data_IF_682290052142
#
_entry.id   IF_682290052142
#
_cell.length_a   1.000
_cell.length_b   1.000
_cell.length_c   1.000
_cell.angle_alpha   90.00
_cell.angle_beta   90.00
_cell.angle_gamma   90.00
#
_symmetry.space_group_name_H-M   'P 1'
#
loop_
_entity.id
_entity.type
_entity.pdbx_description
1 polymer ?
#
# COMPACT_ATOMS: atom_id res chain seq x y z
N UNK A 1 44.60 35.14 57.52
CA UNK A 1 43.80 33.76 56.90
C UNK A 1 42.22 34.62 57.01
N UNK A 2 41.71 34.66 56.03
CA UNK A 2 40.36 35.73 55.83
C UNK A 2 39.44 34.53 54.59
N UNK A 3 38.76 34.13 54.92
CA UNK A 3 37.77 33.11 54.24
C UNK A 3 36.94 33.74 53.61
N UNK A 4 37.06 33.84 52.21
CA UNK A 4 35.81 34.68 51.54
C UNK A 4 34.86 33.67 50.93
N UNK A 5 33.64 33.66 51.72
CA UNK A 5 32.49 32.72 51.11
C UNK A 5 31.58 32.83 49.82
N UNK A 6 31.97 32.68 48.64
CA UNK A 6 31.11 32.60 47.14
C UNK A 6 29.80 31.71 47.96
N UNK A 7 29.01 32.51 47.84
CA UNK A 7 27.07 32.32 47.65
C UNK A 7 27.17 31.97 46.01
N UNK A 8 25.88 30.94 46.13
CA UNK A 8 25.85 30.62 44.39
C UNK A 8 24.91 31.65 44.17
N UNK A 9 24.71 31.64 42.83
CA UNK A 9 23.46 32.48 41.96
C UNK A 9 22.23 31.56 41.97
N UNK A 10 21.36 32.24 42.89
CA UNK A 10 20.09 31.95 42.25
C UNK A 10 19.78 32.08 40.96
N UNK A 11 19.27 30.46 40.60
CA UNK A 11 18.87 30.03 39.23
C UNK A 11 17.77 30.32 39.50
N UNK A 12 16.66 31.62 38.65
CA UNK A 12 15.33 31.62 38.56
C UNK A 12 15.00 31.20 37.37
N UNK A 13 14.54 30.19 37.24
CA UNK A 13 13.72 29.37 35.78
C UNK A 13 12.91 30.47 35.66
N UNK A 14 12.98 31.31 34.56
CA UNK A 14 12.09 32.23 33.79
C UNK A 14 11.17 30.66 33.29
N UNK A 15 10.21 30.93 33.96
CA UNK A 15 8.41 30.11 32.97
C UNK A 15 8.50 31.30 31.66
N UNK A 16 8.53 30.10 30.88
CA UNK A 16 8.26 30.90 29.30
C UNK A 16 6.90 31.61 29.43
N UNK A 17 6.82 32.66 29.36
CA UNK A 17 5.81 33.67 29.00
C UNK A 17 5.15 33.47 27.69
N UNK A 18 4.25 32.78 27.44
CA UNK A 18 3.28 32.97 26.31
C UNK A 18 3.41 34.34 25.61
N UNK A 19 4.55 33.68 24.12
CA UNK A 19 4.95 35.26 23.70
C UNK A 19 3.78 35.45 23.05
N UNK A 20 3.27 36.56 22.98
CA UNK A 20 2.32 37.69 22.09
C UNK A 20 2.91 37.77 21.38
N UNK A 21 2.17 37.38 20.05
CA UNK A 21 2.70 37.30 18.64
C UNK A 21 2.52 38.89 17.80
N UNK A 22 3.66 38.55 18.17
CA UNK A 22 4.07 40.52 16.90
C UNK A 22 3.31 40.49 15.79
N UNK A 23 3.06 41.88 15.11
CA UNK A 23 2.78 42.52 14.48
C UNK A 23 3.22 41.67 13.12
N UNK A 24 4.45 41.06 12.92
CA UNK A 24 5.13 40.63 12.04
C UNK A 24 4.38 39.38 11.71
N UNK A 25 4.55 38.44 12.96
CA UNK A 25 4.06 37.24 12.98
C UNK A 25 2.32 37.30 12.69
N UNK A 26 1.41 37.87 13.05
CA UNK A 26 0.52 38.01 12.31
C UNK A 26 0.40 38.26 11.22
N UNK A 27 1.21 38.97 10.21
CA UNK A 27 0.69 39.29 9.12
C UNK A 27 1.07 37.97 8.07
N UNK A 28 3.02 36.93 8.44
CA UNK A 28 3.46 36.30 7.66
C UNK A 28 2.02 34.98 8.19
N UNK A 29 1.47 34.51 9.60
CA UNK A 29 0.52 33.89 9.40
C UNK A 29 -0.88 34.20 8.68
N UNK A 30 -1.09 35.39 8.32
CA UNK A 30 -2.64 35.64 7.10
C UNK A 30 -1.86 35.30 5.76
N UNK A 31 -0.71 35.46 5.71
CA UNK A 31 -0.35 35.14 4.27
C UNK A 31 -0.15 34.21 4.19
N UNK A 32 0.63 32.98 5.23
CA UNK A 32 0.23 31.35 5.03
C UNK A 32 -1.24 30.70 4.83
N UNK A 33 -1.94 31.43 5.66
CA UNK A 33 -3.18 31.28 4.95
C UNK A 33 -3.76 30.91 4.04
N UNK A 34 -3.63 32.65 3.15
CA UNK A 34 -3.72 32.63 2.02
C UNK A 34 -3.30 31.78 0.92
N UNK A 35 -2.00 30.93 1.40
CA UNK A 35 -1.63 30.16 0.79
C UNK A 35 -2.06 29.14 0.67
N UNK A 36 -2.41 28.67 1.77
CA UNK A 36 -2.73 27.37 1.90
C UNK A 36 -4.60 27.32 1.52
N UNK A 37 -5.09 28.08 1.44
CA UNK A 37 -6.56 28.18 1.79
C UNK A 37 -6.78 27.75 0.06
N UNK A 38 -6.53 27.82 -1.09
CA UNK A 38 -7.14 27.26 -2.18
C UNK A 38 -6.65 25.20 -2.00
N UNK A 39 -6.04 25.22 -1.32
CA UNK A 39 -5.35 23.39 -0.59
C UNK A 39 -6.45 22.97 -0.04
N UNK A 40 -7.13 23.81 1.34
CA UNK A 40 -7.88 23.58 2.30
C UNK A 40 -9.02 23.79 1.81
N UNK A 41 -9.76 24.53 0.79
CA UNK A 41 -10.96 24.52 -0.12
C UNK A 41 -11.12 23.28 -0.83
N UNK A 42 -9.88 22.60 -1.33
CA UNK A 42 -9.74 21.84 -2.34
C UNK A 42 -9.95 20.06 -1.80
N UNK A 43 -9.60 20.09 -0.37
CA UNK A 43 -9.45 19.36 0.62
C UNK A 43 -10.81 19.19 1.27
N UNK A 44 -11.67 20.43 1.60
CA UNK A 44 -12.62 19.80 2.10
C UNK A 44 -13.77 19.72 1.06
N UNK A 45 -13.48 20.60 0.06
CA UNK A 45 -15.03 19.97 -0.73
C UNK A 45 -14.84 18.73 -1.53
N UNK A 46 -13.46 18.31 -1.94
CA UNK A 46 -13.47 16.78 -2.48
C UNK A 46 -12.94 16.14 -2.01
N UNK A 47 -12.46 16.03 -0.55
CA UNK A 47 -12.36 14.81 0.04
C UNK A 47 -13.12 15.01 1.48
N UNK A 48 -13.09 15.78 2.08
CA UNK A 48 -13.46 15.51 3.68
C UNK A 48 -15.18 15.56 3.54
N UNK A 49 -15.49 16.70 2.37
CA UNK A 49 -16.89 16.43 1.90
C UNK A 49 -17.63 15.54 1.84
N UNK A 50 -17.32 14.69 0.76
CA UNK A 50 -17.49 13.74 0.25
C UNK A 50 -17.18 12.43 1.13
N UNK A 51 -16.64 12.28 2.26
CA UNK A 51 -16.15 11.15 3.06
C UNK A 51 -17.29 11.40 4.54
N UNK A 52 -17.53 12.59 4.95
CA UNK A 52 -18.01 12.82 5.65
C UNK A 52 -20.21 12.43 5.19
N UNK A 53 -20.52 12.63 3.84
CA UNK A 53 -21.19 12.83 3.10
C UNK A 53 -21.61 11.07 3.07
N UNK A 54 -20.29 10.11 2.42
CA UNK A 54 -20.44 8.93 2.48
C UNK A 54 -20.55 7.78 4.14
N UNK A 55 -20.13 8.68 5.17
CA UNK A 55 -20.08 8.16 6.36
C UNK A 55 -21.89 8.57 6.97
N UNK A 56 -22.51 9.48 6.39
CA UNK A 56 -23.82 9.36 6.59
C UNK A 56 -24.78 8.59 5.77
N UNK A 57 -24.20 8.27 4.58
CA UNK A 57 -24.89 7.61 3.78
C UNK A 57 -24.93 6.14 4.29
N UNK A 58 -23.80 5.74 4.97
CA UNK A 58 -23.47 4.43 5.83
C UNK A 58 -24.71 3.75 6.70
N UNK A 59 -25.34 5.15 7.03
CA UNK A 59 -26.41 5.27 8.28
C UNK A 59 -27.96 4.83 7.11
N UNK A 60 -27.98 4.90 6.35
CA UNK A 60 -29.22 5.67 5.39
C UNK A 60 -29.13 4.12 4.03
N UNK A 61 -30.61 3.55 4.22
CA UNK A 61 -31.23 3.20 2.97
C UNK A 61 -31.10 3.76 1.73
N UNK A 62 -30.59 3.59 0.92
CA UNK A 62 -30.03 4.70 -0.20
C UNK A 62 -29.71 3.84 -1.36
N UNK A 63 -30.56 4.66 -2.39
CA UNK A 63 -30.64 3.52 -3.88
C UNK A 63 -30.50 4.45 -5.43
N UNK A 64 -29.91 5.70 -5.20
CA UNK A 64 -29.68 6.87 -6.09
C UNK A 64 -31.03 7.35 -6.34
N UNK A 65 -31.98 6.78 -6.05
CA UNK A 65 -33.73 7.01 -7.04
C UNK A 65 -34.61 7.63 -6.22
N UNK A 66 -34.29 6.97 -4.86
CA UNK A 66 -35.41 7.48 -3.55
C UNK A 66 -34.30 8.51 -2.28
N UNK A 67 -35.09 9.37 -2.02
CA UNK A 67 -34.13 10.24 -1.18
C UNK A 67 -33.65 8.88 0.11
N UNK A 68 -32.40 9.03 0.62
CA UNK A 68 -31.52 8.41 1.65
C UNK A 68 -32.75 8.92 3.11
N UNK A 69 -33.33 7.30 3.42
CA UNK A 69 -33.83 6.77 4.66
C UNK A 69 -32.87 6.65 5.57
N UNK A 70 -33.28 6.45 6.86
CA UNK A 70 -32.09 6.80 7.87
C UNK A 70 -32.35 5.20 8.67
N UNK A 71 -31.66 4.39 8.40
CA UNK A 71 -31.75 3.20 9.29
C UNK A 71 -30.76 2.58 10.19
N UNK A 72 -30.07 3.96 10.74
CA UNK A 72 -29.21 3.57 11.51
C UNK A 72 -28.03 2.47 11.10
N UNK A 73 -27.60 1.43 11.83
CA UNK A 73 -26.88 0.36 11.55
C UNK A 73 -26.95 -0.96 11.09
N UNK A 74 -28.01 -0.76 10.28
CA UNK A 74 -28.98 -1.86 9.31
C UNK A 74 -27.95 -2.65 8.42
N UNK A 75 -27.79 -1.23 7.65
CA UNK A 75 -26.36 -1.67 6.67
C UNK A 75 -25.30 -2.59 7.29
N UNK A 76 -24.73 -2.14 8.25
CA UNK A 76 -23.59 -3.02 9.19
C UNK A 76 -23.89 -4.28 9.83
N UNK A 77 -25.14 -4.71 10.39
CA UNK A 77 -25.94 -6.04 10.33
C UNK A 77 -25.64 -6.44 9.26
N UNK A 78 -26.32 -6.35 7.93
CA UNK A 78 -26.60 -7.10 6.80
C UNK A 78 -25.21 -7.43 6.23
N UNK A 79 -24.24 -6.10 6.00
CA UNK A 79 -22.68 -6.38 5.82
C UNK A 79 -21.96 -8.32 7.12
N UNK A 80 -22.41 -7.71 8.17
CA UNK A 80 -21.87 -9.12 8.99
C UNK A 80 -22.63 -10.31 8.36
N UNK A 81 -23.61 -10.36 8.35
CA UNK A 81 -24.35 -11.61 7.63
C UNK A 81 -23.92 -12.00 6.58
N UNK A 82 -23.41 -11.19 5.22
CA UNK A 82 -23.43 -11.39 3.84
C UNK A 82 -22.34 -12.31 3.87
N UNK A 83 -22.53 -13.50 3.25
CA UNK A 83 -21.35 -14.41 3.04
C UNK A 83 -20.64 -13.89 1.48
N UNK A 84 -21.37 -13.00 0.57
CA UNK A 84 -20.77 -12.64 -0.46
C UNK A 84 -19.11 -11.36 0.22
N UNK A 85 -19.52 -10.65 1.20
CA UNK A 85 -18.40 -9.80 2.06
C UNK A 85 -17.59 -10.65 2.74
N UNK A 86 -17.90 -11.62 3.21
CA UNK A 86 -17.02 -12.70 3.67
C UNK A 86 -15.82 -13.18 2.78
N UNK A 87 -16.53 -13.45 1.45
CA UNK A 87 -15.74 -14.24 0.64
C UNK A 87 -14.74 -12.99 0.04
N UNK A 88 -15.84 -11.80 -0.73
CA UNK A 88 -14.44 -10.61 -1.03
C UNK A 88 -13.30 -10.26 0.05
N UNK A 89 -13.81 -10.20 1.13
CA UNK A 89 -12.46 -9.77 1.94
C UNK A 89 -11.87 -10.75 2.01
N UNK A 90 -12.00 -12.12 2.34
CA UNK A 90 -10.88 -13.77 2.66
C UNK A 90 -10.28 -13.37 1.23
N UNK A 91 -10.91 -13.46 -0.06
CA UNK A 91 -10.15 -13.42 -1.27
C UNK A 91 -9.20 -12.24 -0.89
N UNK A 92 -9.53 -10.80 -1.01
CA UNK A 92 -8.04 -9.60 -0.51
C UNK A 92 -7.43 -9.76 0.65
N UNK A 93 -7.83 -10.37 1.31
CA UNK A 93 -7.04 -10.99 2.85
C UNK A 93 -5.76 -11.86 2.17
N UNK A 94 -6.00 -12.90 1.49
CA UNK A 94 -5.48 -14.51 0.82
C UNK A 94 -4.24 -13.28 -0.52
N UNK A 95 -4.62 -12.83 -1.16
CA UNK A 95 -3.77 -12.06 -2.20
C UNK A 95 -3.11 -10.99 -1.00
N UNK A 96 -3.26 -10.33 -0.30
CA UNK A 96 -2.78 -9.24 0.18
C UNK A 96 -1.02 -10.42 1.31
N UNK A 97 -1.93 -11.16 1.90
CA UNK A 97 -0.89 -11.99 2.37
C UNK A 97 0.24 -12.86 1.66
N UNK A 98 -0.15 -13.52 0.14
CA UNK A 98 0.73 -13.91 -0.73
C UNK A 98 1.03 -12.55 -1.68
N UNK A 99 1.17 -11.93 -1.68
CA UNK A 99 1.75 -10.41 -3.16
C UNK A 99 2.57 -9.81 -2.11
N UNK A 100 2.04 -9.26 -0.87
CA UNK A 100 2.60 -8.75 -0.18
C UNK A 100 4.04 -9.16 0.35
N UNK A 101 4.39 -10.15 0.74
CA UNK A 101 5.90 -10.73 0.95
C UNK A 101 6.62 -11.07 -0.46
N UNK A 102 6.39 -11.64 -1.34
CA UNK A 102 6.40 -11.69 -2.75
C UNK A 102 7.28 -10.64 -3.64
N UNK A 103 6.20 -9.31 -3.47
CA UNK A 103 7.08 -8.03 -3.50
C UNK A 103 8.47 -7.79 -3.25
N UNK A 104 8.09 -8.24 -1.93
CA UNK A 104 9.08 -7.69 -0.98
C UNK A 104 10.27 -8.01 -1.85
N UNK A 105 9.91 -9.57 -1.07
CA UNK A 105 11.30 -10.60 -0.99
C UNK A 105 12.14 -10.43 -3.00
N UNK A 106 11.31 -10.44 -3.96
CA UNK A 106 11.53 -10.09 -5.31
C UNK A 106 12.05 -8.87 -5.28
N UNK A 107 11.73 -8.27 -4.85
CA UNK A 107 11.87 -6.44 -5.30
C UNK A 107 13.57 -5.97 -4.39
N UNK A 108 13.59 -7.15 -3.26
CA UNK A 108 14.96 -7.11 -2.69
C UNK A 108 16.11 -7.69 -3.10
N UNK A 109 15.64 -8.64 -3.71
CA UNK A 109 16.73 -9.24 -4.24
C UNK A 109 16.88 -8.79 -5.74
N UNK A 110 16.13 -8.25 -6.62
CA UNK A 110 16.77 -7.80 -7.81
C UNK A 110 17.33 -6.00 -7.26
N UNK A 111 16.89 -5.66 -6.95
CA UNK A 111 17.67 -4.82 -6.12
C UNK A 111 18.87 -5.03 -5.20
N UNK A 112 19.38 -5.92 -4.90
CA UNK A 112 20.47 -6.22 -4.32
C UNK A 112 21.71 -6.97 -5.44
N UNK A 113 20.84 -7.16 -6.32
CA UNK A 113 21.40 -7.47 -8.09
C UNK A 113 21.93 -6.46 -8.72
N UNK A 114 20.79 -5.73 -8.75
CA UNK A 114 21.09 -4.54 -9.57
C UNK A 114 22.13 -3.37 -8.99
N UNK A 115 22.60 -3.41 -7.62
CA UNK A 115 23.45 -2.97 -6.74
C UNK A 115 25.10 -3.41 -7.11
N UNK A 116 25.34 -4.75 -7.75
CA UNK A 116 26.21 -5.50 -8.25
C UNK A 116 26.57 -5.05 -9.72
N UNK A 117 25.78 -4.55 -10.03
CA UNK A 117 25.73 -4.71 -11.98
C UNK A 117 26.52 -3.10 -12.26
N UNK A 118 26.95 -2.34 -11.27
CA UNK A 118 27.93 -0.87 -11.95
C UNK A 118 27.26 -0.47 -13.20
N UNK A 119 27.83 -0.31 -14.10
CA UNK A 119 27.98 1.07 -15.04
C UNK A 119 26.23 1.02 -15.80
N UNK A 120 25.67 -0.80 -15.85
CA UNK A 120 24.19 -1.02 -16.45
C UNK A 120 23.70 -0.64 -15.66
N UNK A 121 23.48 -0.45 -14.04
CA UNK A 121 22.58 -0.34 -13.29
C UNK A 121 21.37 0.58 -14.03
N UNK A 122 21.67 1.75 -14.60
CA UNK A 122 20.75 2.93 -15.21
C UNK A 122 19.87 2.51 -15.80
N UNK A 123 20.40 1.64 -16.94
CA UNK A 123 19.58 0.67 -18.02
C UNK A 123 18.60 0.10 -17.04
N UNK A 124 18.95 -1.24 -16.37
CA UNK A 124 18.18 -1.96 -15.51
C UNK A 124 17.03 -1.35 -14.86
N UNK A 125 17.51 -0.15 -13.80
CA UNK A 125 16.51 0.51 -13.30
C UNK A 125 15.39 0.97 -14.51
N UNK A 126 15.40 1.43 -15.32
CA UNK A 126 14.37 2.09 -16.33
C UNK A 126 14.17 0.65 -17.18
N UNK A 127 14.42 -0.20 -17.48
CA UNK A 127 13.61 -1.41 -17.56
C UNK A 127 12.71 -2.15 -16.74
N UNK A 128 13.06 -2.23 -15.35
CA UNK A 128 12.21 -2.82 -14.45
C UNK A 128 11.09 -1.11 -13.80
N UNK A 129 11.37 -0.24 -14.16
CA UNK A 129 10.21 0.84 -13.60
C UNK A 129 9.30 0.93 -15.05
N UNK A 130 9.70 0.61 -15.83
CA UNK A 130 8.94 1.19 -17.16
C UNK A 130 7.78 0.43 -17.36
N UNK A 131 7.69 -0.91 -16.91
CA UNK A 131 6.21 -1.63 -16.27
C UNK A 131 5.06 -0.65 -15.69
N UNK A 132 5.59 -0.06 -14.72
CA UNK A 132 4.85 0.67 -13.01
C UNK A 132 4.28 2.02 -14.34
N UNK A 133 4.92 2.24 -15.52
CA UNK A 133 4.24 3.38 -16.41
C UNK A 133 3.40 2.66 -17.07
N UNK A 134 3.05 1.49 -17.12
CA UNK A 134 1.92 1.40 -17.99
C UNK A 134 0.27 1.12 -17.47
N UNK A 135 -0.79 1.67 -18.00
CA UNK A 135 -1.80 2.33 -16.92
C UNK A 135 -2.68 0.42 -16.89
N UNK A 136 -3.38 1.08 -15.21
CA UNK A 136 -3.78 -0.29 -14.79
C UNK A 136 -4.74 -1.03 -15.94
N UNK A 137 -5.71 -0.52 -16.21
CA UNK A 137 -6.64 -1.37 -17.47
C UNK A 137 -5.77 -2.06 -18.46
N UNK A 138 -4.47 -1.22 -18.79
CA UNK A 138 -3.56 -2.21 -20.08
C UNK A 138 -3.17 -3.13 -19.68
N UNK A 139 -2.59 -3.06 -18.62
CA UNK A 139 -1.59 -4.27 -17.38
C UNK A 139 -3.24 -5.39 -17.26
N UNK A 140 -4.26 -4.91 -17.13
CA UNK A 140 -5.52 -6.55 -16.51
C UNK A 140 -5.85 -6.57 -18.52
N UNK A 141 -5.53 -6.16 -19.43
CA UNK A 141 -6.19 -6.70 -20.47
C UNK A 141 -4.77 -7.72 -21.32
N UNK A 142 -3.72 -6.85 -21.19
CA UNK A 142 -2.46 -7.82 -21.70
C UNK A 142 -2.28 -8.89 -21.02
N UNK A 143 -2.61 -9.19 -19.29
CA UNK A 143 -2.86 -10.38 -18.69
C UNK A 143 -3.71 -10.76 -18.90
N UNK A 144 -4.77 -10.50 -19.15
CA UNK A 144 -6.40 -11.37 -20.08
C UNK A 144 -5.66 -12.22 -21.00
N UNK A 145 -4.12 -11.27 -21.80
CA UNK A 145 -4.20 -12.22 -23.24
C UNK A 145 -3.12 -12.79 -23.03
N UNK A 146 -2.48 -12.77 -21.69
CA UNK A 146 -0.83 -13.84 -21.71
C UNK A 146 -1.74 -14.91 -20.56
N UNK A 147 -2.16 -14.94 -20.08
CA UNK A 147 -3.01 -16.21 -19.14
C UNK A 147 -4.44 -16.60 -19.70
N UNK A 148 -4.50 -16.82 -20.92
CA UNK A 148 -5.62 -17.02 -21.72
C UNK A 148 -5.28 -18.43 -21.62
N UNK A 149 -6.04 -19.63 -21.33
CA UNK A 149 -5.83 -21.10 -21.45
C UNK A 149 -5.26 -21.94 -22.48
N UNK A 150 -5.68 -21.41 -23.46
CA UNK A 150 -5.72 -22.02 -24.74
C UNK A 150 -4.18 -21.53 -25.95
N UNK A 151 -4.70 -19.95 -26.03
CA UNK A 151 -3.69 -19.44 -26.58
C UNK A 151 -2.43 -18.80 -26.02
N UNK A 152 -2.75 -18.23 -24.55
CA UNK A 152 -1.82 -17.35 -23.51
C UNK A 152 -0.13 -17.73 -23.95
N UNK A 153 0.57 -16.93 -24.07
CA UNK A 153 1.76 -16.73 -24.25
C UNK A 153 2.32 -17.78 -23.24
N UNK A 154 2.02 -17.22 -22.03
CA UNK A 154 2.79 -17.74 -20.42
C UNK A 154 2.43 -19.61 -20.60
N UNK A 155 1.25 -20.11 -21.35
CA UNK A 155 0.84 -21.44 -21.88
C UNK A 155 1.92 -22.37 -22.58
N UNK A 156 1.43 -21.68 -23.79
CA UNK A 156 2.33 -21.59 -24.78
C UNK A 156 4.23 -21.93 -24.35
N UNK A 157 4.47 -21.09 -23.41
CA UNK A 157 6.23 -20.78 -23.02
C UNK A 157 6.41 -22.29 -22.08
N UNK A 158 5.48 -22.37 -21.09
CA UNK A 158 5.50 -23.80 -20.21
C UNK A 158 5.19 -25.30 -21.20
N UNK A 159 4.43 -25.38 -22.51
CA UNK A 159 4.60 -26.25 -23.16
C UNK A 159 5.88 -26.55 -23.60
N UNK A 160 6.55 -25.64 -24.67
CA UNK A 160 7.73 -25.33 -24.91
C UNK A 160 9.08 -26.79 -24.10
N UNK A 161 8.91 -26.44 -22.48
CA UNK A 161 9.01 -27.23 -21.42
C UNK A 161 8.69 -28.51 -21.34
N UNK A 162 7.60 -28.98 -21.49
CA UNK A 162 6.91 -30.14 -21.46
C UNK A 162 5.81 -30.14 -19.86
N UNK A 163 5.95 -28.64 -19.71
CA UNK A 163 4.93 -28.26 -18.41
C UNK A 163 3.59 -27.83 -19.06
N UNK A 164 2.20 -28.66 -19.36
CA UNK A 164 0.58 -28.55 -19.23
C UNK A 164 0.41 -27.12 -18.26
N UNK A 165 0.16 -26.00 -19.04
CA UNK A 165 0.01 -24.61 -18.58
C UNK A 165 -1.78 -25.17 -17.56
N UNK A 166 -1.86 -24.64 -16.34
CA UNK A 166 -3.00 -24.15 -15.54
C UNK A 166 -3.85 -23.46 -16.22
N UNK A 167 -5.39 -23.97 -16.17
CA UNK A 167 -6.12 -22.69 -16.36
C UNK A 167 -6.41 -21.74 -15.63
N UNK A 168 -5.55 -20.66 -15.74
CA UNK A 168 -5.39 -19.19 -15.03
C UNK A 168 -6.81 -18.86 -14.80
N UNK A 169 -7.84 -18.67 -15.37
CA UNK A 169 -8.64 -17.48 -15.18
C UNK A 169 -10.15 -18.70 -14.89
N UNK A 170 -10.39 -19.74 -15.39
CA UNK A 170 -11.25 -21.10 -15.06
C UNK A 170 -11.14 -21.36 -13.63
N UNK A 171 -9.88 -22.28 -13.55
CA UNK A 171 -9.85 -23.17 -12.18
C UNK A 171 -9.78 -22.32 -11.00
N UNK A 172 -11.03 -22.24 -10.20
CA UNK A 172 -10.48 -21.53 -8.83
C UNK A 172 -9.17 -21.45 -8.04
N UNK A 173 -8.39 -22.77 -8.23
CA UNK A 173 -7.05 -22.71 -7.28
C UNK A 173 -6.12 -22.17 -8.19
N UNK A 174 -6.37 -21.84 -9.76
CA UNK A 174 -5.12 -20.98 -10.48
C UNK A 174 -5.51 -19.68 -10.60
N UNK A 175 -6.87 -19.10 -10.48
CA UNK A 175 -7.11 -17.68 -10.77
C UNK A 175 -6.44 -16.62 -9.78
N UNK A 176 -6.27 -17.29 -8.21
CA UNK A 176 -5.64 -16.12 -7.61
C UNK A 176 -3.80 -16.05 -7.67
N UNK A 177 -3.20 -17.25 -8.19
CA UNK A 177 -1.65 -17.38 -8.51
C UNK A 177 -1.42 -16.46 -9.73
N UNK A 178 -2.74 -16.66 -11.08
CA UNK A 178 -2.87 -15.59 -11.88
C UNK A 178 -2.33 -14.55 -11.73
N UNK A 179 -3.61 -13.95 -10.59
CA UNK A 179 -3.30 -12.11 -10.40
C UNK A 179 -2.83 -11.94 -9.60
N UNK A 180 -1.38 -12.68 -8.78
CA UNK A 180 -0.91 -12.55 -8.16
C UNK A 180 0.70 -12.33 -8.89
N UNK A 181 0.73 -13.08 -9.82
CA UNK A 181 1.52 -13.29 -11.31
C UNK A 181 1.54 -11.79 -11.97
N UNK A 182 0.37 -11.42 -12.09
CA UNK A 182 -0.01 -9.97 -12.99
C UNK A 182 0.79 -8.69 -12.00
N UNK A 183 0.33 -8.88 -10.94
CA UNK A 183 0.48 -7.77 -10.15
C UNK A 183 2.14 -7.77 -9.52
N UNK A 184 2.40 -8.44 -10.10
CA UNK A 184 4.46 -8.78 -9.89
C UNK A 184 4.74 -7.69 -10.68
N UNK A 185 4.28 -7.73 -12.38
CA UNK A 185 4.35 -6.66 -13.75
C UNK A 185 4.95 -5.68 -12.80
N UNK A 186 4.42 -4.80 -11.54
CA UNK A 186 4.61 -3.56 -11.52
C UNK A 186 5.81 -3.21 -10.31
N UNK A 187 6.40 -4.46 -9.78
CA UNK A 187 7.51 -4.27 -8.70
C UNK A 187 8.42 -3.37 -9.18
N UNK A 188 8.67 -2.66 -10.02
CA UNK A 188 9.39 -1.80 -10.20
C UNK A 188 9.69 -0.31 -9.32
N UNK A 189 8.71 0.11 -8.23
CA UNK A 189 8.45 1.19 -7.80
C UNK A 189 9.36 0.83 -6.38
N UNK A 190 8.78 -0.25 -5.87
CA UNK A 190 9.66 -1.07 -4.81
C UNK A 190 10.81 -1.44 -4.99
N UNK A 191 11.55 -2.13 -6.19
CA UNK A 191 12.87 -1.69 -6.43
C UNK A 191 13.82 -0.90 -6.32
N UNK A 192 13.10 0.31 -6.79
CA UNK A 192 13.81 1.33 -7.18
C UNK A 192 14.33 1.73 -5.27
N UNK A 193 13.21 1.89 -4.37
CA UNK A 193 13.32 2.29 -3.41
C UNK A 193 14.13 1.42 -2.61
N UNK A 194 14.21 0.27 -2.72
CA UNK A 194 15.37 -0.71 -1.93
C UNK A 194 16.78 0.17 -2.50
N UNK A 195 16.79 -0.10 -3.95
CA UNK A 195 17.99 0.05 -4.63
C UNK A 195 18.79 1.67 -4.18
N UNK A 196 17.91 2.60 -3.75
CA UNK A 196 18.26 3.80 -3.10
C UNK A 196 18.56 3.42 -1.99
N UNK A 197 17.52 2.74 -0.71
CA UNK A 197 18.18 2.66 0.17
C UNK A 197 19.35 1.47 0.64
N UNK A 198 19.48 0.70 -0.39
CA UNK A 198 20.45 0.10 0.09
C UNK A 198 21.97 0.72 -0.84
N UNK A 199 22.06 1.99 -1.33
CA UNK A 199 22.93 2.88 -1.49
C UNK A 199 23.26 3.85 -0.69
N UNK A 200 22.31 4.14 0.35
CA UNK A 200 22.82 4.96 1.25
C UNK A 200 23.27 3.99 2.22
N UNK A 201 23.15 2.87 2.62
CA UNK A 201 24.27 2.60 3.54
C UNK A 201 25.79 2.38 3.79
N UNK A 202 26.11 3.36 4.62
CA UNK A 202 27.69 3.39 4.43
C UNK A 202 28.71 2.12 4.54
N UNK A 203 29.85 2.26 3.50
CA UNK A 203 31.29 1.71 3.52
C UNK A 203 30.86 1.23 4.39
N UNK A 204 31.86 1.72 5.48
CA UNK A 204 32.92 1.61 6.67
C UNK A 204 32.35 0.99 7.51
N UNK A 205 30.52 0.51 7.42
CA UNK A 205 30.03 -0.38 8.08
C UNK A 205 30.35 -2.05 7.72
N UNK A 206 30.35 -1.90 6.27
CA UNK A 206 30.61 -3.44 6.02
C UNK A 206 32.44 -4.00 5.85
N UNK A 207 32.97 -2.61 5.97
CA UNK A 207 34.58 -2.46 6.00
C UNK A 207 34.83 -3.44 7.05
N UNK A 208 34.17 -2.40 8.86
CA UNK A 208 34.03 -3.12 10.08
C UNK A 208 33.97 -4.41 10.22
N UNK A 209 31.98 -4.56 9.65
CA UNK A 209 31.90 -6.52 9.74
C UNK A 209 33.30 -7.07 8.94
N UNK A 210 33.93 -6.76 7.98
CA UNK A 210 34.86 -7.14 7.33
C UNK A 210 36.20 -8.08 7.89
N UNK A 211 36.61 -6.95 8.31
CA UNK A 211 37.84 -6.99 9.68
C UNK A 211 37.17 -8.07 10.76
N UNK A 212 35.80 -7.61 11.25
CA UNK A 212 35.64 -8.54 12.30
C UNK A 212 35.59 -10.31 11.42
N UNK A 213 35.66 -10.32 10.53
CA UNK A 213 35.61 -11.88 9.76
C UNK A 213 33.84 -12.55 9.06
N UNK A 214 33.19 -10.86 9.45
CA UNK A 214 31.69 -11.55 9.12
C UNK A 214 31.33 -12.02 7.78
N UNK A 215 31.34 -13.03 7.51
CA UNK A 215 30.80 -13.65 6.14
C UNK A 215 29.49 -12.78 5.38
N UNK A 216 29.21 -12.78 4.08
CA UNK A 216 28.39 -12.30 3.40
C UNK A 216 26.93 -12.19 3.93
N UNK A 217 26.76 -13.36 4.20
CA UNK A 217 25.29 -13.16 5.29
C UNK A 217 25.11 -12.93 6.43
N UNK A 218 25.91 -12.93 7.15
CA UNK A 218 26.03 -11.76 8.63
C UNK A 218 26.19 -10.63 8.21
N UNK A 219 26.86 -10.16 7.08
CA UNK A 219 26.55 -8.51 6.70
C UNK A 219 25.36 -8.30 6.45
N UNK A 220 24.72 -8.89 5.26
CA UNK A 220 23.35 -8.71 5.23
C UNK A 220 22.66 -8.85 6.36
N UNK A 221 22.23 -9.86 7.19
CA UNK A 221 21.78 -9.71 8.00
C UNK A 221 21.73 -9.13 9.18
N UNK A 222 23.14 -8.43 9.62
CA UNK A 222 23.39 -7.49 10.47
C UNK A 222 23.75 -6.06 10.22
N UNK A 223 24.04 -5.93 8.96
CA UNK A 223 24.17 -4.13 8.40
C UNK A 223 23.47 -4.25 7.36
N UNK A 224 23.18 -5.01 6.78
CA UNK A 224 22.12 -4.06 5.32
C UNK A 224 20.70 -4.52 5.92
N UNK A 225 20.27 -5.65 6.39
CA UNK A 225 18.47 -5.79 6.68
C UNK A 225 18.22 -4.34 7.81
N UNK A 226 18.93 -4.09 8.89
CA UNK A 226 18.64 -3.32 9.94
C UNK A 226 19.09 -1.56 8.97
N UNK A 227 20.09 -1.38 8.46
CA UNK A 227 20.24 -0.65 7.79
C UNK A 227 19.19 0.12 7.07
N UNK A 228 17.87 -0.47 5.99
CA UNK A 228 17.15 -0.22 5.30
C UNK A 228 15.60 -0.83 5.78
N UNK A 229 15.69 -1.16 7.21
CA UNK A 229 14.32 -1.38 7.52
C UNK A 229 13.36 -0.68 7.48
N UNK A 230 13.97 1.02 7.57
CA UNK A 230 13.01 1.91 7.35
C UNK A 230 12.40 1.95 5.84
N UNK A 231 13.27 1.17 4.92
CA UNK A 231 12.47 1.61 3.27
C UNK A 231 11.64 0.21 3.60
N UNK A 232 11.85 -0.83 3.79
CA UNK A 232 10.90 -2.39 4.21
C UNK A 232 9.97 -1.70 4.92
N UNK A 233 9.75 -1.29 5.79
CA UNK A 233 8.95 -0.86 6.66
C UNK A 233 7.86 0.06 5.81
N UNK A 234 8.13 0.96 5.53
CA UNK A 234 7.30 2.14 4.41
C UNK A 234 6.64 0.94 3.27
N UNK A 235 7.47 0.12 2.77
CA UNK A 235 6.61 -0.77 1.47
C UNK A 235 6.32 -1.91 2.13
N UNK A 236 6.34 -2.54 3.01
CA UNK A 236 5.21 -3.04 3.90
C UNK A 236 4.29 -2.55 4.01
N UNK A 237 4.11 -1.31 4.72
CA UNK A 237 2.93 -0.69 4.92
C UNK A 237 1.95 0.34 3.42
N UNK A 238 2.68 0.72 2.06
CA UNK A 238 2.15 1.09 1.05
C UNK A 238 1.61 -0.13 0.42
N UNK A 239 2.64 -1.19 -0.12
CA UNK A 239 1.85 -2.39 -0.37
C UNK A 239 0.89 -3.00 0.33
N UNK A 240 0.70 -3.15 1.57
CA UNK A 240 -0.46 -3.28 2.43
C UNK A 240 -1.74 -2.94 2.09
N UNK A 241 -1.51 -1.62 1.72
CA UNK A 241 -2.88 -0.53 1.86
C UNK A 241 -3.09 -1.15 0.00
N UNK A 242 -2.35 -0.76 -0.53
CA UNK A 242 -2.44 -1.13 -2.27
C UNK A 242 -3.25 -2.37 -2.80
N UNK A 243 -2.76 -3.29 -1.87
CA UNK A 243 -3.01 -5.13 -2.10
C UNK A 243 -4.36 -5.34 -1.64
N UNK A 244 -4.99 -4.27 0.01
CA UNK A 244 -6.25 -4.42 0.04
C UNK A 244 -7.28 -3.60 -0.89
N UNK A 245 -6.84 -2.54 -1.28
CA UNK A 245 -7.63 -1.79 -2.08
C UNK A 245 -7.42 -2.23 -3.75
N UNK A 246 -6.96 -3.64 -4.03
CA UNK A 246 -6.83 -3.95 -5.69
C UNK A 246 -8.19 -4.03 -6.30
N UNK A 247 -8.23 -3.23 -7.18
CA UNK A 247 -9.62 -2.97 -8.30
C UNK A 247 -9.26 -3.45 -9.79
N UNK A 248 -8.64 -2.34 -10.40
CA UNK A 248 -8.68 -1.95 -11.54
C UNK A 248 -8.26 -3.04 -12.73
N UNK A 249 -7.09 -3.92 -11.95
CA UNK A 249 -6.50 -4.73 -12.89
C UNK A 249 -7.44 -5.61 -12.98
N UNK A 250 -7.77 -6.20 -11.98
CA UNK A 250 -8.53 -7.84 -11.77
C UNK A 250 -9.88 -7.31 -12.37
N UNK A 251 -10.63 -5.90 -12.26
CA UNK A 251 -11.94 -5.63 -12.55
C UNK A 251 -11.74 -5.58 -14.51
N UNK A 252 -10.97 -5.38 -15.02
CA UNK A 252 -10.90 -5.09 -16.12
C UNK A 252 -10.31 -6.67 -16.67
N UNK A 253 -9.90 -7.29 -16.22
CA UNK A 253 -9.48 -8.86 -16.50
C UNK A 253 -10.95 -9.66 -16.66
N UNK A 254 -11.20 -9.98 -15.40
CA UNK A 254 -12.47 -10.37 -15.11
C UNK A 254 -13.98 -10.13 -15.10
N UNK A 255 -14.52 -9.08 -15.38
CA UNK A 255 -15.30 -7.88 -15.11
C UNK A 255 -15.77 -6.99 -16.29
N UNK A 256 -14.42 -6.86 -17.25
CA UNK A 256 -14.60 -5.57 -17.83
C UNK A 256 -15.67 -5.71 -19.07
N UNK A 257 -15.94 -7.35 -19.97
CA UNK A 257 -17.09 -7.25 -20.27
C UNK A 257 -17.90 -8.89 -19.71
N UNK A 258 -18.92 -8.83 -20.54
CA UNK A 258 -19.84 -10.45 -20.13
C UNK A 258 -19.58 -11.61 -20.46
N UNK A 259 -18.33 -11.82 -21.38
CA UNK A 259 -18.19 -12.78 -22.12
C UNK A 259 -16.73 -13.58 -20.63
N UNK A 260 -15.72 -12.41 -20.52
CA UNK A 260 -15.13 -12.64 -19.39
C UNK A 260 -15.63 -13.03 -18.02
N UNK A 261 -16.95 -12.58 -17.64
CA UNK A 261 -17.72 -12.79 -16.36
C UNK A 261 -18.31 -14.32 -16.40
N UNK A 262 -18.93 -14.51 -17.45
CA UNK A 262 -19.30 -15.79 -17.76
C UNK A 262 -18.58 -17.46 -18.13
N UNK A 263 -17.62 -17.24 -18.60
CA UNK A 263 -16.43 -18.11 -19.14
C UNK A 263 -15.66 -17.96 -17.87
N UNK A 264 -15.19 -17.28 -17.44
CA UNK A 264 -13.74 -17.30 -16.18
C UNK A 264 -14.49 -17.10 -15.06
N UNK A 265 -13.92 -17.84 -13.76
CA UNK A 265 -13.95 -17.93 -12.69
C UNK A 265 -14.17 -16.74 -11.75
N UNK A 266 -15.15 -16.07 -12.05
CA UNK A 266 -15.19 -14.19 -11.41
C UNK A 266 -15.64 -14.23 -9.72
N UNK A 267 -15.61 -15.23 -9.31
CA UNK A 267 -16.10 -15.65 -7.89
C UNK A 267 -14.90 -15.72 -6.79
N UNK A 268 -13.68 -16.33 -7.72
CA UNK A 268 -12.41 -16.33 -6.86
C UNK A 268 -12.02 -15.25 -6.91
N UNK A 269 -12.36 -14.58 -8.07
CA UNK A 269 -11.36 -13.09 -8.75
C UNK A 269 -12.40 -12.13 -7.87
N UNK A 270 -13.61 -12.18 -7.19
CA UNK A 270 -14.15 -11.45 -6.49
C UNK A 270 -13.26 -10.62 -5.19
N UNK A 271 -12.52 -9.37 -5.73
CA UNK A 271 -11.84 -8.71 -4.62
C UNK A 271 -13.00 -7.69 -3.32
N UNK A 272 -12.97 -7.43 -1.92
CA UNK A 272 -14.09 -6.66 -1.60
C UNK A 272 -14.35 -5.42 -2.15
N UNK A 273 -13.23 -4.41 -3.06
CA UNK A 273 -13.57 -3.15 -3.45
C UNK A 273 -14.45 -3.93 -5.28
N UNK A 274 -14.18 -4.67 -5.67
CA UNK A 274 -15.04 -5.19 -6.84
C UNK A 274 -16.48 -5.25 -6.43
N UNK A 275 -16.62 -6.09 -5.08
CA UNK A 275 -18.06 -6.55 -4.60
C UNK A 275 -18.26 -4.77 -4.56
N UNK A 276 -17.79 -4.11 -3.62
CA UNK A 276 -18.39 -2.61 -3.36
C UNK A 276 -18.61 -2.15 -4.42
N UNK A 277 -17.78 -1.84 -5.60
CA UNK A 277 -18.36 -1.54 -6.47
C UNK A 277 -19.57 -1.97 -7.25
N UNK A 278 -19.72 -3.37 -7.40
CA UNK A 278 -20.64 -4.01 -7.79
C UNK A 278 -22.16 -3.35 -7.07
N UNK A 279 -21.74 -2.97 -5.61
CA UNK A 279 -23.40 -2.82 -4.77
C UNK A 279 -23.27 -1.10 -5.03
N UNK A 280 -22.55 -0.52 -5.23
CA UNK A 280 -22.77 0.69 -5.88
C UNK A 280 -23.07 1.54 -6.78
N UNK A 281 -22.48 0.87 -7.98
CA UNK A 281 -22.68 1.29 -9.35
C UNK A 281 -23.71 0.11 -10.02
N UNK A 282 -23.75 -0.99 -9.72
CA UNK A 282 -24.44 -2.34 -10.70
C UNK A 282 -25.58 -2.21 -10.05
N UNK A 283 -25.76 -2.36 -8.59
CA UNK A 283 -27.44 -2.72 -8.07
C UNK A 283 -27.62 -1.53 -7.16
N UNK A 284 -26.69 -0.58 -7.28
CA UNK A 284 -27.23 0.94 -6.70
C UNK A 284 -27.37 1.11 -5.11
N UNK A 285 -27.38 0.10 -4.49
CA UNK A 285 -27.33 0.00 -3.12
C UNK A 285 -26.16 1.20 -2.21
N UNK A 286 -26.16 2.24 -2.36
CA UNK A 286 -24.77 3.21 -2.38
C UNK A 286 -25.04 3.28 -0.45
N UNK A 287 -26.25 3.21 0.39
CA UNK A 287 -26.15 3.07 1.36
C UNK A 287 -25.41 2.02 2.39
N UNK A 288 -25.53 0.97 1.25
CA UNK A 288 -24.96 -0.26 2.02
C UNK A 288 -23.09 -0.34 1.38
N UNK A 289 -22.93 0.11 0.09
CA UNK A 289 -21.74 0.24 -0.45
C UNK A 289 -20.70 1.39 0.47
N UNK A 290 -21.56 2.15 0.90
CA UNK A 290 -20.88 3.33 2.07
C UNK A 290 -20.38 3.14 2.98
N UNK A 291 -21.16 1.75 3.84
CA UNK A 291 -21.21 1.11 4.43
C UNK A 291 -19.82 0.50 4.28
N UNK A 292 -19.99 -0.76 3.79
CA UNK A 292 -18.69 -1.91 3.28
C UNK A 292 -17.25 -0.79 2.99
N UNK A 293 -17.34 0.67 3.01
CA UNK A 293 -16.17 1.37 2.17
C UNK A 293 -15.82 1.61 3.48
N UNK A 294 -16.65 2.18 4.60
CA UNK A 294 -15.87 2.52 5.84
C UNK A 294 -15.42 1.56 6.56
N UNK A 295 -16.13 0.21 6.59
CA UNK A 295 -15.58 -1.12 7.37
C UNK A 295 -14.05 -1.44 6.40
N UNK A 296 -13.98 -1.49 4.90
CA UNK A 296 -12.59 -1.28 5.06
C UNK A 296 -11.84 -0.56 5.14
N UNK A 297 -12.08 0.95 5.10
CA UNK A 297 -11.37 1.83 6.02
C UNK A 297 -10.77 1.62 7.02
N UNK A 298 -11.72 0.91 7.91
CA UNK A 298 -11.07 0.52 9.65
C UNK A 298 -10.59 -0.64 9.61
N UNK A 299 -10.88 -1.50 8.54
CA UNK A 299 -9.99 -2.75 8.57
C UNK A 299 -8.22 -2.32 8.46
N UNK A 300 -8.26 -1.29 6.99
CA UNK A 300 -6.91 -0.74 6.37
C UNK A 300 -6.12 -0.09 7.69
N UNK A 301 -6.98 0.74 8.08
CA UNK A 301 -6.12 1.67 9.70
C UNK A 301 -6.10 1.14 10.59
N UNK A 302 -6.55 -0.71 11.27
CA UNK A 302 -6.27 -1.24 12.17
C UNK A 302 -5.01 -1.85 11.68
N UNK A 303 -4.97 -2.23 10.77
CA UNK A 303 -3.91 -3.10 9.94
C UNK A 303 -2.58 -2.27 10.09
N UNK A 304 -3.15 -0.76 9.67
CA UNK A 304 -1.90 -0.05 9.68
C UNK A 304 -0.94 -0.05 10.97
N UNK A 305 -2.23 0.51 11.89
CA UNK A 305 -2.13 0.77 13.11
C UNK A 305 -1.19 -0.33 14.24
N UNK A 306 -1.53 -1.68 13.69
CA UNK A 306 -0.40 -2.69 13.96
C UNK A 306 0.95 -2.42 13.55
N UNK A 307 1.00 -2.35 12.28
CA UNK A 307 2.28 -2.03 11.60
C UNK A 307 2.92 -0.85 12.09
N UNK A 308 2.56 0.15 12.16
CA UNK A 308 3.05 0.55 12.94
C UNK A 308 3.45 1.18 14.11
N UNK A 309 3.14 0.02 15.43
CA UNK A 309 3.08 -0.24 16.16
C UNK A 309 4.24 -1.48 16.78
N UNK A 310 4.36 -2.01 15.66
CA UNK A 310 5.33 -3.34 15.76
C UNK A 310 6.84 -2.22 14.92
N UNK A 311 6.56 -1.54 14.33
CA UNK A 311 7.72 -1.29 13.52
C UNK A 311 8.69 -0.62 14.65
N UNK A 312 8.53 -0.24 15.91
CA UNK A 312 9.00 0.28 16.84
C UNK A 312 9.88 -1.04 17.19
N UNK A 313 10.16 -2.10 16.91
CA UNK A 313 10.66 -3.32 17.60
C UNK A 313 11.65 -3.93 16.32
N UNK A 314 11.59 -3.61 15.42
CA UNK A 314 12.05 -4.07 13.87
C UNK A 314 12.78 -3.03 13.08
N UNK A 315 12.77 -1.43 12.97
CA UNK A 315 12.92 -0.38 12.46
C UNK A 315 14.32 0.59 13.27
N UNK A 316 14.88 0.24 12.79
CA UNK A 316 16.61 1.18 13.10
C UNK A 316 15.94 2.68 12.28
N UNK A 317 15.99 3.41 13.59
CA UNK A 317 16.02 4.86 13.17
C UNK A 317 17.80 4.98 13.85
N UNK A 318 18.19 6.03 12.97
CA UNK A 318 19.45 6.72 13.32
C UNK A 318 19.32 7.96 13.96
N UNK A 319 19.36 8.08 15.28
CA UNK A 319 19.21 8.84 16.61
C UNK A 319 18.34 8.87 17.43
N UNK A 320 18.11 7.47 17.75
CA UNK A 320 17.03 7.80 19.25
C UNK A 320 18.01 7.43 20.30
N UNK A 321 19.43 6.97 20.28
CA UNK A 321 20.73 6.94 21.23
C UNK A 321 20.81 7.99 21.82
N UNK A 322 19.99 9.27 22.26
CA UNK A 322 20.05 10.34 23.25
C UNK A 322 18.90 10.76 23.73
#
# INVERSE_FOLDING_TARGET
MATTTVSPPASGAAVPGRRRRTPLARREARWAWLFLAPWIVGFLAFQAGPMIASAWLSLTEYDVINPPEYTGLDNYRELMADPQVARSLGNTVYYTALHVPLVMLISLGLALLLKRVGRLQGFFRTVFYLPVMTPAVAVGILFLLLLNTQDGLINRGLALVGIDGPSWTTDPDWVMPGIVLMSLWSLGSTVIIYLAALQNVPRDLYEAASIDGAGAWARFRHVTLPMISGALFFTLVVNTIASLQMFTEVYTMYFGNRQTQTSFNSDAATFYVIHLFQEAFQFLHMGYASAMAWLLFLIIMGITLVQVKLSKRFVYYEGEDQ
#
